data_IF_753294692086
#
_entry.id   IF_753294692086
#
_cell.length_a   1.000
_cell.length_b   1.000
_cell.length_c   1.000
_cell.angle_alpha   90.00
_cell.angle_beta   90.00
_cell.angle_gamma   90.00
#
_symmetry.space_group_name_H-M   'P 1'
#
loop_
_entity.id
_entity.type
_entity.pdbx_description
1 polymer ?
#
# COMPACT_ATOMS: atom_id res chain seq x y z
N UNK A 1 -19.49 -70.26 -15.05
CA UNK A 1 -18.11 -69.88 -14.28
C UNK A 1 -17.52 -69.81 -15.44
N UNK A 2 -17.59 -67.94 -15.25
CA UNK A 2 -16.27 -67.63 -15.32
C UNK A 2 -16.35 -66.17 -15.17
N UNK A 3 -15.40 -65.47 -13.67
CA UNK A 3 -15.66 -63.76 -13.56
C UNK A 3 -14.22 -63.99 -13.52
N UNK A 4 -13.76 -63.05 -14.84
CA UNK A 4 -12.59 -62.52 -14.85
C UNK A 4 -12.43 -61.26 -15.88
N UNK A 5 -13.46 -60.66 -15.59
CA UNK A 5 -13.21 -59.11 -16.40
C UNK A 5 -14.00 -57.62 -15.03
N UNK A 6 -13.46 -57.94 -14.01
CA UNK A 6 -13.78 -57.24 -12.59
C UNK A 6 -12.20 -56.55 -11.81
N UNK A 7 -10.41 -57.24 -12.01
CA UNK A 7 -9.71 -56.76 -11.66
C UNK A 7 -9.05 -55.99 -12.71
N UNK A 8 -8.93 -55.43 -13.72
CA UNK A 8 -8.30 -54.49 -14.72
C UNK A 8 -8.49 -53.39 -14.63
N UNK A 9 -10.14 -52.91 -14.20
CA UNK A 9 -10.13 -51.38 -13.86
C UNK A 9 -10.06 -50.75 -12.78
N UNK A 10 -10.23 -51.09 -11.92
CA UNK A 10 -9.38 -50.97 -10.21
C UNK A 10 -8.03 -50.58 -10.32
N UNK A 11 -7.29 -51.09 -10.89
CA UNK A 11 -5.69 -50.79 -10.96
C UNK A 11 -5.03 -49.52 -11.62
N UNK A 12 -5.78 -48.90 -12.80
CA UNK A 12 -6.08 -48.10 -13.45
C UNK A 12 -6.53 -46.80 -12.63
N UNK A 13 -7.57 -47.04 -12.14
CA UNK A 13 -8.35 -46.20 -11.60
C UNK A 13 -7.41 -45.73 -10.17
N UNK A 14 -6.67 -46.53 -9.33
CA UNK A 14 -6.06 -46.22 -8.45
C UNK A 14 -4.43 -46.16 -8.44
N UNK A 15 -3.91 -46.34 -9.91
CA UNK A 15 -2.65 -45.50 -10.48
C UNK A 15 -3.04 -44.27 -11.10
N UNK A 16 -4.15 -44.01 -11.53
CA UNK A 16 -4.35 -42.51 -11.79
C UNK A 16 -5.01 -41.93 -10.63
N UNK A 17 -5.23 -42.09 -9.27
CA UNK A 17 -5.73 -41.59 -8.04
C UNK A 17 -4.51 -41.07 -7.67
N UNK A 18 -3.42 -41.87 -7.12
CA UNK A 18 -2.13 -41.87 -6.74
C UNK A 18 -1.47 -41.31 -7.09
N UNK A 19 -1.22 -40.91 -8.78
CA UNK A 19 -0.67 -39.93 -9.61
C UNK A 19 -1.19 -38.42 -9.42
N UNK A 20 -2.61 -38.30 -9.10
CA UNK A 20 -3.13 -36.99 -8.49
C UNK A 20 -2.74 -36.85 -7.46
N UNK A 21 -2.84 -37.21 -6.38
CA UNK A 21 -2.23 -37.13 -4.96
C UNK A 21 -0.64 -37.07 -4.83
N UNK A 22 0.15 -37.54 -5.83
CA UNK A 22 1.78 -36.95 -5.73
C UNK A 22 1.90 -36.04 -6.80
N UNK A 23 1.04 -35.62 -7.74
CA UNK A 23 1.13 -34.54 -8.26
C UNK A 23 0.36 -33.28 -7.56
N UNK A 24 -0.01 -33.35 -6.51
CA UNK A 24 -0.89 -32.28 -5.45
C UNK A 24 0.10 -32.33 -4.04
N UNK A 25 0.90 -33.31 -3.89
CA UNK A 25 1.71 -33.53 -2.63
C UNK A 25 2.94 -32.28 -3.25
N UNK A 26 3.83 -32.59 -4.65
CA UNK A 26 4.66 -31.87 -4.98
C UNK A 26 4.20 -30.47 -5.22
N UNK A 27 3.08 -30.18 -5.71
CA UNK A 27 2.74 -29.27 -5.75
C UNK A 27 2.79 -27.90 -4.01
N UNK A 28 2.09 -28.77 -3.31
CA UNK A 28 2.20 -27.93 -2.15
C UNK A 28 3.74 -27.53 -1.43
N UNK A 29 4.18 -28.89 -1.55
CA UNK A 29 5.99 -28.70 -1.35
C UNK A 29 6.70 -28.01 -1.95
N UNK A 30 6.77 -27.67 -3.40
CA UNK A 30 7.41 -26.93 -4.07
C UNK A 30 6.71 -25.14 -4.05
N UNK A 31 5.17 -25.00 -3.26
CA UNK A 31 4.97 -24.14 -2.93
C UNK A 31 5.52 -23.59 -1.71
N UNK A 32 5.75 -24.72 -0.76
CA UNK A 32 5.95 -24.19 0.52
C UNK A 32 7.23 -24.08 0.41
N UNK A 33 8.49 -24.70 -0.07
CA UNK A 33 10.17 -24.56 -0.32
C UNK A 33 9.87 -22.73 -1.31
N UNK A 34 8.73 -22.20 -2.07
CA UNK A 34 9.14 -21.23 -2.61
C UNK A 34 8.86 -19.95 -1.73
N UNK A 35 7.88 -20.74 -0.89
CA UNK A 35 7.91 -20.02 0.52
C UNK A 35 9.01 -19.49 1.68
N UNK A 36 9.64 -20.73 1.60
CA UNK A 36 10.96 -20.82 2.59
C UNK A 36 12.16 -20.13 1.90
N UNK A 37 12.09 -20.31 0.55
CA UNK A 37 13.46 -19.45 -0.10
C UNK A 37 12.92 -18.23 -0.42
N UNK A 38 11.40 -17.36 -0.65
CA UNK A 38 11.47 -16.39 -0.26
C UNK A 38 11.58 -15.44 1.31
N UNK A 39 11.65 -15.87 2.39
CA UNK A 39 11.89 -15.90 3.40
C UNK A 39 13.62 -15.86 3.60
N UNK A 40 14.34 -16.81 3.21
CA UNK A 40 15.77 -16.42 3.00
C UNK A 40 16.57 -15.31 2.47
N UNK A 41 15.66 -14.81 1.45
CA UNK A 41 16.14 -13.93 0.30
C UNK A 41 16.43 -12.47 0.75
N UNK A 42 16.15 -12.16 2.11
CA UNK A 42 16.82 -10.85 2.57
C UNK A 42 17.95 -10.68 2.89
N UNK A 43 18.52 -10.32 1.37
CA UNK A 43 20.64 -10.12 1.65
C UNK A 43 19.94 -8.62 1.95
N UNK A 44 20.91 -8.46 3.12
CA UNK A 44 20.76 -7.40 4.08
C UNK A 44 21.33 -5.85 2.76
N UNK A 45 20.56 -5.59 2.81
CA UNK A 45 20.41 -4.22 2.46
C UNK A 45 21.12 -3.00 3.02
N UNK A 46 21.91 -2.72 2.78
CA UNK A 46 22.69 -1.32 3.66
C UNK A 46 21.45 -0.46 4.00
N UNK A 47 20.78 -0.06 5.26
CA UNK A 47 19.90 0.88 5.89
C UNK A 47 20.73 2.08 5.50
N UNK A 48 20.24 2.48 4.77
CA UNK A 48 19.89 4.19 4.44
C UNK A 48 19.03 5.26 5.03
N UNK A 49 19.31 6.09 6.42
CA UNK A 49 18.44 6.53 7.39
C UNK A 49 18.47 8.15 6.43
N UNK A 50 16.82 8.43 6.14
CA UNK A 50 16.48 9.68 5.95
C UNK A 50 16.41 10.96 6.61
N UNK A 51 17.16 11.24 7.51
CA UNK A 51 17.45 12.14 8.84
C UNK A 51 16.06 13.71 8.78
N UNK A 52 16.24 13.65 7.37
CA UNK A 52 15.42 14.91 7.07
C UNK A 52 13.66 14.34 7.39
N UNK A 53 13.29 13.44 6.95
CA UNK A 53 12.17 12.84 7.24
C UNK A 53 11.15 12.15 8.51
N UNK A 54 13.28 11.96 9.12
CA UNK A 54 12.67 11.45 10.82
C UNK A 54 12.30 12.57 11.67
N UNK A 55 13.22 13.83 11.34
CA UNK A 55 12.83 14.88 11.85
C UNK A 55 11.26 15.49 11.92
N UNK A 56 10.77 15.53 10.00
CA UNK A 56 9.52 15.74 10.22
C UNK A 56 8.51 14.74 10.97
N UNK A 57 8.52 13.74 11.06
CA UNK A 57 8.21 12.93 11.52
C UNK A 57 8.00 13.21 13.54
N UNK A 58 9.16 13.29 14.06
CA UNK A 58 8.93 13.77 15.23
C UNK A 58 9.01 15.34 15.31
N UNK A 59 8.98 15.96 14.50
CA UNK A 59 8.22 17.30 15.12
C UNK A 59 6.67 17.33 14.74
N UNK A 60 5.85 16.43 13.91
CA UNK A 60 4.31 16.39 13.22
C UNK A 60 4.12 15.61 14.51
N UNK A 61 4.52 14.54 15.31
CA UNK A 61 3.74 14.27 15.83
C UNK A 61 4.09 15.10 17.59
N UNK A 62 5.40 15.67 17.65
CA UNK A 62 5.19 16.67 19.18
C UNK A 62 4.15 17.54 18.92
N UNK A 63 4.06 18.38 18.12
CA UNK A 63 3.23 18.67 17.16
C UNK A 63 1.45 18.53 17.66
N UNK A 64 0.96 17.47 17.37
CA UNK A 64 0.16 16.85 17.58
C UNK A 64 -0.35 16.55 19.12
N UNK A 65 0.52 15.99 19.77
CA UNK A 65 0.59 16.11 21.24
C UNK A 65 0.40 17.51 22.19
N UNK A 66 0.72 18.85 21.25
CA UNK A 66 0.90 19.84 22.20
C UNK A 66 -0.51 19.82 21.46
N UNK A 67 -1.15 20.19 20.02
CA UNK A 67 -2.31 20.61 19.76
C UNK A 67 -3.24 19.87 20.17
N UNK A 68 -2.88 18.40 20.82
CA UNK A 68 -4.34 17.65 21.89
C UNK A 68 -4.51 18.53 23.01
N UNK A 69 -2.90 18.74 23.88
CA UNK A 69 -3.50 19.37 25.09
C UNK A 69 -3.96 20.60 25.18
N UNK A 70 -3.87 21.30 24.38
CA UNK A 70 -4.56 22.82 23.42
C UNK A 70 -6.26 22.54 23.41
N UNK A 71 -6.64 21.78 22.65
CA UNK A 71 -7.80 21.44 22.16
C UNK A 71 -8.50 21.05 23.71
N UNK A 72 -7.97 20.99 24.62
CA UNK A 72 -8.88 20.81 25.80
C UNK A 72 -8.73 21.65 26.83
N UNK A 73 -7.77 22.69 27.01
CA UNK A 73 -7.22 23.94 27.67
C UNK A 73 -7.81 25.43 27.07
N UNK A 74 -7.64 25.49 25.59
CA UNK A 74 -7.58 27.25 25.36
C UNK A 74 -8.74 27.59 23.88
N UNK A 75 -8.20 25.81 23.30
CA UNK A 75 -9.74 26.23 21.70
C UNK A 75 -10.46 26.64 21.94
N UNK A 76 -10.71 27.40 21.05
CA UNK A 76 -12.55 27.64 20.73
C UNK A 76 -12.82 26.12 20.41
N UNK A 77 -14.30 26.28 20.44
CA UNK A 77 -15.08 24.76 19.99
C UNK A 77 -15.00 25.07 18.41
N UNK A 78 -14.68 26.38 17.80
CA UNK A 78 -14.64 26.12 16.35
C UNK A 78 -13.67 25.71 15.74
N UNK A 79 -12.65 25.92 16.05
CA UNK A 79 -11.18 25.43 15.77
C UNK A 79 -11.14 23.85 16.21
N UNK A 80 -11.63 23.32 17.46
CA UNK A 80 -11.67 21.81 17.21
C UNK A 80 -12.56 21.12 16.05
N UNK A 81 -13.77 21.98 15.86
CA UNK A 81 -14.32 21.16 14.91
C UNK A 81 -14.10 21.31 13.57
N UNK A 82 -13.12 22.33 12.98
CA UNK A 82 -12.69 22.57 12.01
C UNK A 82 -11.50 21.72 11.64
N UNK A 83 -10.88 21.51 12.89
CA UNK A 83 -9.18 20.59 12.91
C UNK A 83 -10.17 18.79 12.64
N UNK A 84 -10.97 18.85 13.37
CA UNK A 84 -11.80 17.34 12.98
C UNK A 84 -12.71 16.86 11.96
N UNK A 85 -13.12 18.03 11.22
CA UNK A 85 -14.09 17.99 9.74
C UNK A 85 -12.34 18.05 8.42
N UNK A 86 -11.28 18.89 9.02
CA UNK A 86 -10.36 18.22 8.15
C UNK A 86 -9.72 17.19 8.40
N UNK A 87 -9.72 16.53 9.45
CA UNK A 87 -9.32 14.59 9.29
C UNK A 87 -10.32 13.96 8.72
N UNK A 88 -11.48 14.35 9.39
CA UNK A 88 -12.17 13.44 8.28
C UNK A 88 -12.57 13.35 6.81
N UNK A 89 -11.97 14.60 6.01
CA UNK A 89 -12.40 14.72 4.72
C UNK A 89 -10.88 14.55 4.16
N UNK A 90 -9.77 14.55 5.25
CA UNK A 90 -8.38 13.82 4.12
C UNK A 90 -8.40 12.60 4.38
N UNK A 91 -9.22 12.05 5.52
CA UNK A 91 -9.09 10.54 5.49
C UNK A 91 -10.32 9.55 4.15
N UNK A 92 -11.12 10.37 4.51
CA UNK A 92 -11.83 10.59 2.62
C UNK A 92 -11.13 10.26 1.67
N UNK A 93 -10.26 11.41 1.77
CA UNK A 93 -9.42 11.26 0.90
C UNK A 93 -8.41 10.14 0.00
N UNK A 94 -7.77 9.52 0.61
CA UNK A 94 -7.23 8.12 0.94
C UNK A 94 -8.02 7.29 0.75
N UNK A 95 -9.30 7.27 1.37
CA UNK A 95 -9.86 5.92 1.59
C UNK A 95 -10.77 5.68 -0.01
N UNK A 96 -11.23 6.71 -0.03
CA UNK A 96 -12.41 6.81 -1.33
C UNK A 96 -11.97 7.12 -2.29
N UNK A 97 -10.81 8.14 -2.28
CA UNK A 97 -9.87 8.49 -3.52
C UNK A 97 -8.27 7.42 -3.45
N UNK A 98 -7.64 7.55 -3.51
CA UNK A 98 -6.23 7.03 -3.32
C UNK A 98 -6.64 5.87 -3.28
N UNK A 99 -6.82 4.93 -2.67
CA UNK A 99 -7.21 3.34 -2.41
C UNK A 99 -8.23 2.90 -3.47
N UNK A 100 -9.63 3.29 -3.24
CA UNK A 100 -10.96 2.42 -3.61
C UNK A 100 -10.43 3.13 -5.20
N UNK A 101 -10.65 4.42 -5.46
CA UNK A 101 -11.01 4.79 -6.85
C UNK A 101 -9.71 4.82 -7.89
N UNK A 102 -8.62 4.91 -7.47
CA UNK A 102 -7.62 5.06 -8.12
C UNK A 102 -6.77 3.67 -8.10
N UNK A 103 -5.97 3.32 -7.16
CA UNK A 103 -5.68 2.32 -6.89
C UNK A 103 -6.51 1.26 -6.99
N UNK A 104 -7.57 0.23 -6.89
CA UNK A 104 -8.53 -0.71 -6.89
C UNK A 104 -9.34 -0.34 -8.25
N UNK A 105 -9.63 0.51 -8.47
CA UNK A 105 -10.48 1.15 -9.66
C UNK A 105 -12.17 0.57 -9.22
N UNK A 106 -12.67 0.25 -8.42
CA UNK A 106 -13.11 0.00 -7.57
C UNK A 106 -14.95 0.57 -8.24
N UNK A 107 -14.93 2.08 -8.75
CA UNK A 107 -15.51 2.12 -8.96
C UNK A 107 -15.48 3.70 -10.30
N UNK A 108 -16.14 3.99 -10.57
CA UNK A 108 -15.93 5.02 -11.96
C UNK A 108 -16.77 6.54 -11.37
N UNK A 109 -15.98 7.79 -11.15
CA UNK A 109 -16.26 8.73 -10.65
C UNK A 109 -16.40 9.95 -11.90
N UNK A 110 -17.22 10.69 -12.14
CA UNK A 110 -16.79 12.01 -12.50
C UNK A 110 -16.13 13.00 -12.46
N UNK A 111 -15.51 13.97 -13.35
CA UNK A 111 -14.39 14.72 -13.17
C UNK A 111 -14.70 15.68 -12.08
N UNK A 112 -16.16 16.00 -11.54
CA UNK A 112 -16.14 16.78 -10.34
C UNK A 112 -15.33 16.03 -8.80
N UNK A 113 -16.22 15.17 -8.85
CA UNK A 113 -16.01 13.80 -7.64
C UNK A 113 -14.13 13.59 -7.70
N UNK A 114 -13.64 13.57 -8.89
CA UNK A 114 -12.27 13.47 -9.11
C UNK A 114 -11.38 14.25 -8.27
N UNK A 115 -11.56 15.57 -8.77
CA UNK A 115 -11.01 16.60 -8.27
C UNK A 115 -11.61 17.16 -7.36
N UNK A 116 -12.32 17.07 -6.58
CA UNK A 116 -12.63 16.95 -5.21
C UNK A 116 -12.12 16.05 -4.32
N UNK A 117 -11.82 14.68 -4.39
CA UNK A 117 -11.16 13.33 -3.46
C UNK A 117 -9.90 13.94 -3.88
N UNK A 118 -8.95 14.66 -4.83
CA UNK A 118 -7.68 14.76 -5.01
C UNK A 118 -7.40 16.10 -4.25
N UNK A 119 -8.32 16.64 -4.16
CA UNK A 119 -8.06 18.61 -3.18
C UNK A 119 -7.84 17.32 -2.02
N UNK A 120 -8.74 16.65 -1.37
CA UNK A 120 -8.86 15.98 0.03
C UNK A 120 -7.69 15.23 -0.02
N UNK A 121 -7.22 14.37 -0.76
CA UNK A 121 -6.12 13.51 -0.55
C UNK A 121 -5.12 14.46 -0.63
N UNK A 122 -4.56 15.65 -1.14
CA UNK A 122 -3.62 16.46 -1.11
C UNK A 122 -3.59 17.26 0.00
N UNK A 123 -4.77 17.25 1.09
CA UNK A 123 -5.06 17.46 2.71
C UNK A 123 -3.90 16.57 3.58
N UNK A 124 -4.59 15.03 3.52
CA UNK A 124 -3.61 14.10 3.71
C UNK A 124 -2.56 13.78 4.08
N UNK A 125 -1.54 14.75 2.90
CA UNK A 125 0.31 14.43 3.07
C UNK A 125 0.35 13.46 2.86
N UNK A 126 0.03 12.33 2.29
CA UNK A 126 0.66 10.59 1.68
C UNK A 126 0.85 10.85 0.64
N UNK A 127 1.78 11.72 -0.36
CA UNK A 127 2.17 12.16 -1.17
C UNK A 127 1.32 12.30 -2.26
N UNK A 128 1.50 12.20 -3.91
CA UNK A 128 0.75 12.88 -4.44
C UNK A 128 0.12 11.36 -5.08
N UNK A 129 -1.37 11.05 -5.68
CA UNK A 129 -1.63 10.04 -6.04
C UNK A 129 -0.92 9.19 -6.72
N UNK A 130 -0.39 9.70 -7.68
CA UNK A 130 0.29 8.70 -8.56
C UNK A 130 1.81 7.54 -8.02
N UNK A 131 2.13 7.86 -6.62
CA UNK A 131 3.31 7.54 -5.78
C UNK A 131 2.25 6.93 -5.06
N UNK A 132 1.30 7.44 -4.31
CA UNK A 132 0.31 6.12 -3.65
C UNK A 132 0.13 5.41 -4.02
N UNK A 133 -0.90 5.38 -4.79
CA UNK A 133 -1.02 4.29 -6.02
C UNK A 133 -0.46 3.37 -6.47
N UNK A 134 1.29 3.86 -7.01
CA UNK A 134 2.37 2.88 -7.23
C UNK A 134 2.72 2.32 -6.08
N UNK A 135 2.81 2.58 -4.76
CA UNK A 135 3.16 2.22 -3.72
C UNK A 135 2.11 1.15 -3.53
N UNK A 136 1.03 1.34 -3.27
CA UNK A 136 -0.46 0.55 -3.28
C UNK A 136 -0.30 -0.83 -3.76
N UNK A 137 -0.40 -0.71 -5.17
CA UNK A 137 -0.36 -1.54 -6.56
C UNK A 137 1.17 -2.80 -6.04
N UNK A 138 2.13 -2.06 -5.94
CA UNK A 138 3.67 -3.18 -5.86
C UNK A 138 3.02 -3.82 -4.20
N UNK A 139 2.45 -2.72 -2.65
CA UNK A 139 2.48 -3.63 -1.97
C UNK A 139 1.25 -5.08 -1.62
N UNK A 140 0.33 -4.72 -2.70
CA UNK A 140 -0.42 -5.87 -3.21
C UNK A 140 -0.22 -7.19 -4.10
N UNK A 141 0.80 -6.50 -5.20
CA UNK A 141 1.29 -7.68 -5.75
C UNK A 141 2.39 -8.29 -5.17
N UNK A 142 3.12 -7.74 -4.61
CA UNK A 142 4.24 -8.60 -3.65
C UNK A 142 4.63 -8.24 -2.19
N UNK A 143 3.52 -8.32 -1.69
CA UNK A 143 3.24 -8.65 -0.46
C UNK A 143 4.62 -9.53 0.18
N UNK A 144 4.92 -9.14 1.32
CA UNK A 144 5.65 -9.80 1.93
C UNK A 144 6.98 -9.62 1.72
N UNK A 145 7.39 -9.40 0.46
CA UNK A 145 8.79 -9.91 -0.08
C UNK A 145 9.40 -8.37 -0.13
N UNK A 146 10.71 -8.38 -0.42
CA UNK A 146 11.50 -7.04 -0.97
C UNK A 146 11.09 -5.86 -1.21
N UNK A 147 10.26 -6.10 -2.32
CA UNK A 147 9.60 -5.42 -3.18
C UNK A 147 8.46 -4.65 -2.59
N UNK A 148 8.14 -4.82 -1.49
CA UNK A 148 6.72 -4.31 -0.66
C UNK A 148 7.52 -3.37 0.07
N UNK A 149 6.78 -1.86 0.03
CA UNK A 149 7.43 -0.78 0.59
C UNK A 149 7.28 -0.80 2.14
N UNK A 150 6.69 -1.58 2.54
CA UNK A 150 6.11 -1.50 4.29
C UNK A 150 5.80 -2.98 4.44
N UNK A 151 7.05 -4.24 3.71
CA UNK A 151 7.02 -5.46 4.25
C UNK A 151 6.84 -6.02 5.52
N UNK A 152 5.99 -6.19 6.23
CA UNK A 152 5.41 -6.88 7.52
C UNK A 152 6.56 -7.55 7.98
N UNK A 153 7.03 -8.19 7.25
CA UNK A 153 8.29 -9.47 7.73
C UNK A 153 9.39 -8.64 8.30
N UNK A 154 9.50 -7.30 8.26
CA UNK A 154 10.40 -6.77 8.74
C UNK A 154 10.38 -6.24 10.35
N UNK A 155 9.17 -6.43 10.59
CA UNK A 155 8.61 -6.49 12.07
C UNK A 155 7.91 -4.73 12.47
N UNK A 156 6.92 -4.69 13.15
CA UNK A 156 6.12 -3.61 13.23
C UNK A 156 6.44 -2.47 13.33
N UNK A 157 7.74 -2.07 14.03
CA UNK A 157 7.76 -0.48 13.56
C UNK A 157 8.48 -0.24 11.59
N UNK A 158 9.10 -1.23 11.14
CA UNK A 158 8.98 -1.05 10.09
C UNK A 158 7.93 -0.64 9.08
N UNK A 159 7.53 -1.79 9.18
CA UNK A 159 5.55 -1.50 8.51
C UNK A 159 4.96 -0.20 8.89
N UNK A 160 5.27 0.00 10.13
CA UNK A 160 4.77 1.38 10.93
C UNK A 160 4.97 2.76 9.95
N UNK A 161 6.26 2.78 10.32
CA UNK A 161 6.77 3.94 10.18
C UNK A 161 7.86 3.80 9.96
N UNK A 162 8.83 2.94 9.63
CA UNK A 162 9.95 2.92 9.75
C UNK A 162 10.43 3.25 7.73
N UNK A 163 9.41 2.19 7.08
CA UNK A 163 9.51 2.51 5.76
C UNK A 163 9.40 3.83 4.88
N UNK A 164 9.12 4.94 5.58
CA UNK A 164 8.97 6.32 5.20
C UNK A 164 10.25 7.15 5.36
N UNK A 165 11.39 6.07 6.55
CA UNK A 165 12.10 7.14 6.97
C UNK A 165 13.73 5.95 5.99
N UNK A 166 13.74 5.28 5.32
CA UNK A 166 14.63 4.43 5.00
C UNK A 166 14.42 4.76 3.58
N UNK A 167 15.58 4.71 2.67
CA UNK A 167 15.80 4.48 1.48
C UNK A 167 14.96 2.92 1.28
N UNK A 168 14.11 3.06 -0.03
CA UNK A 168 13.32 1.41 -0.37
C UNK A 168 14.44 0.57 -1.16
N UNK A 169 13.99 -0.39 -1.28
CA UNK A 169 15.03 -1.48 -1.29
C UNK A 169 15.48 -1.30 -2.79
N UNK A 170 16.20 -2.05 -3.25
CA UNK A 170 16.80 -1.64 -4.81
C UNK A 170 15.34 -2.51 -5.46
N UNK A 171 14.65 -4.00 -4.82
CA UNK A 171 13.93 -4.15 -5.74
C UNK A 171 12.66 -3.90 -6.41
N UNK A 172 12.53 -2.69 -4.85
CA UNK A 172 11.06 -2.00 -5.05
C UNK A 172 11.24 -1.22 -6.83
N UNK A 173 12.53 -0.39 -7.06
CA UNK A 173 12.69 0.14 -8.09
C UNK A 173 12.57 -0.86 -9.53
N UNK A 174 12.69 -2.21 -9.65
CA UNK A 174 12.37 -2.94 -10.67
C UNK A 174 11.15 -3.33 -10.24
N UNK A 175 10.11 -3.38 -9.25
CA UNK A 175 8.70 -4.04 -9.70
C UNK A 175 8.38 -2.95 -10.12
N UNK A 176 8.44 -1.42 -9.63
CA UNK A 176 7.91 -0.08 -10.12
C UNK A 176 7.82 0.10 -11.65
N UNK A 177 8.40 -0.50 -12.58
CA UNK A 177 8.82 -1.21 -13.73
C UNK A 177 7.70 -1.88 -14.45
N UNK A 178 7.51 -2.90 -13.21
CA UNK A 178 6.13 -3.93 -14.22
C UNK A 178 4.84 -3.39 -13.87
N UNK A 179 4.36 -2.23 -12.81
CA UNK A 179 3.01 -2.47 -12.61
C UNK A 179 2.48 -1.08 -13.66
N UNK A 180 1.71 -1.71 -14.22
CA UNK A 180 0.65 -0.61 -15.40
C UNK A 180 0.68 0.53 -14.62
N UNK A 181 0.69 1.51 -14.48
CA UNK A 181 0.16 2.89 -14.12
C UNK A 181 -0.36 4.11 -15.30
N UNK A 182 -0.64 3.45 -16.53
CA UNK A 182 -1.45 3.75 -17.96
C UNK A 182 -2.61 4.76 -17.56
N UNK A 183 -3.22 4.01 -17.16
CA UNK A 183 -4.45 4.58 -16.12
C UNK A 183 -4.29 5.63 -15.45
N UNK A 184 -3.43 5.73 -14.64
CA UNK A 184 -3.05 7.23 -13.84
C UNK A 184 -2.60 8.43 -14.70
N UNK A 185 -1.55 7.62 -15.75
CA UNK A 185 -0.46 8.48 -16.83
C UNK A 185 -2.18 9.71 -17.77
N UNK A 186 -3.10 8.67 -17.69
CA UNK A 186 -3.67 9.27 -18.69
C UNK A 186 -5.07 9.82 -17.98
N UNK A 187 -4.72 10.37 -16.94
CA UNK A 187 -5.98 10.74 -15.67
C UNK A 187 -5.21 12.47 -15.88
N UNK A 188 -5.70 13.17 -16.20
CA UNK A 188 -5.60 14.88 -16.39
C UNK A 188 -5.20 15.51 -14.93
N UNK A 189 -6.05 14.72 -13.99
CA UNK A 189 -6.43 15.58 -12.48
C UNK A 189 -4.89 14.70 -11.45
N UNK A 190 -5.06 13.18 -11.90
CA UNK A 190 -4.16 12.64 -11.20
C UNK A 190 -2.39 13.37 -11.83
N UNK A 191 -2.32 13.47 -12.80
CA UNK A 191 -1.19 14.51 -13.76
C UNK A 191 -0.98 15.67 -13.12
N UNK A 192 -2.02 16.63 -13.34
CA UNK A 192 -1.78 17.87 -12.56
C UNK A 192 -1.72 18.21 -10.72
N UNK A 193 -2.51 17.71 -10.15
CA UNK A 193 -1.75 17.27 -8.79
C UNK A 193 -0.44 16.77 -8.65
N UNK A 194 0.46 15.14 -9.06
CA UNK A 194 1.35 15.45 -9.45
C UNK A 194 2.45 16.56 -10.10
N UNK A 195 1.71 17.15 -11.08
CA UNK A 195 2.89 18.35 -11.19
C UNK A 195 2.63 19.60 -10.03
N UNK A 196 1.36 20.08 -9.60
CA UNK A 196 1.81 20.94 -9.04
C UNK A 196 1.58 20.40 -7.40
N UNK A 197 2.41 19.36 -6.79
CA UNK A 197 2.21 18.72 -5.64
C UNK A 197 2.34 19.89 -4.73
N UNK A 198 3.67 19.98 -4.29
CA UNK A 198 4.56 21.04 -3.64
C UNK A 198 3.64 22.40 -3.78
N UNK A 199 3.28 22.90 -4.44
CA UNK A 199 2.48 24.17 -4.36
C UNK A 199 1.26 24.09 -3.73
N UNK A 200 0.27 22.81 -4.20
CA UNK A 200 -1.12 22.45 -3.54
C UNK A 200 -0.80 21.90 -1.79
N UNK A 201 0.24 21.55 -1.80
CA UNK A 201 0.96 21.23 -0.30
C UNK A 201 1.30 21.96 0.38
N UNK A 202 1.86 23.29 -0.04
CA UNK A 202 2.58 23.97 0.93
C UNK A 202 0.74 25.42 1.17
N UNK A 203 -0.13 25.26 0.20
CA UNK A 203 -0.96 25.91 0.42
C UNK A 203 -2.20 25.25 1.36
N UNK A 204 -2.65 24.08 0.80
CA UNK A 204 -2.87 23.13 2.23
C UNK A 204 -2.55 23.09 3.60
N UNK A 205 -0.98 22.72 3.55
CA UNK A 205 -0.54 23.17 4.96
C UNK A 205 -0.65 24.71 5.80
N UNK A 206 -0.89 25.26 4.98
CA UNK A 206 -1.48 26.77 5.60
C UNK A 206 -3.04 26.64 5.94
N UNK A 207 -3.89 26.35 4.89
CA UNK A 207 -5.23 26.33 5.26
C UNK A 207 -5.58 25.26 6.24
N UNK A 208 -5.50 24.22 5.84
CA UNK A 208 -5.56 22.97 6.96
C UNK A 208 -4.49 22.52 7.41
N UNK A 209 -3.93 23.19 8.66
CA UNK A 209 -2.97 22.65 9.22
C UNK A 209 -3.44 21.08 9.76
N UNK A 210 -2.64 20.04 9.59
CA UNK A 210 -3.28 18.81 10.25
C UNK A 210 -1.95 18.53 11.60
#
# INVERSE_FOLDING_TARGET
MNTSRAMDATGAEDAATNTMMETDINSVDNNKQDRVNNMSSLEPVKIEILWSIVLFFVFGHLSAIYGLYLMFTSTKLLTTFYGLCSWILSGLGVTAGLHRLWSHKSYKAKWPLRFILMLMSTIAFENHIYEWCMDHRIHHKYTDTNSDPHNAKRGFFFSHIGWLVVRRHPDYYDKCLKIDMSDLKNDPIVMFQKKFYVPLLLLFALSFPQ
#
